data_IF_832651295511
#
_entry.id   IF_832651295511
#
_cell.length_a   1.000
_cell.length_b   1.000
_cell.length_c   1.000
_cell.angle_alpha   90.00
_cell.angle_beta   90.00
_cell.angle_gamma   90.00
#
_symmetry.space_group_name_H-M   'P 1'
#
loop_
_entity.id
_entity.type
_entity.pdbx_description
1 polymer ?
#
# COMPACT_ATOMS: atom_id res chain seq x y z
N UNK A 1 -16.37 -2.22 -10.14
CA UNK A 1 -15.54 -3.54 -9.81
C UNK A 1 -16.63 -3.72 -8.54
N UNK A 2 -17.16 -5.19 -8.23
CA UNK A 2 -17.83 -5.43 -7.20
C UNK A 2 -16.47 -5.53 -5.91
N UNK A 3 -16.40 -4.92 -5.27
CA UNK A 3 -15.81 -5.29 -3.95
C UNK A 3 -15.75 -6.40 -3.11
N UNK A 4 -15.23 -7.73 -3.48
CA UNK A 4 -15.41 -8.57 -2.86
C UNK A 4 -15.26 -9.10 -1.43
N UNK A 5 -15.58 -10.03 -0.48
CA UNK A 5 -14.43 -9.64 0.85
C UNK A 5 -13.56 -10.75 0.59
N UNK A 6 -13.03 -11.74 -0.51
CA UNK A 6 -11.45 -11.77 -0.98
C UNK A 6 -11.01 -10.90 -1.49
N UNK A 7 -11.02 -9.78 -1.98
CA UNK A 7 -10.31 -8.69 -2.08
C UNK A 7 -9.71 -7.70 -1.78
N UNK A 8 -11.05 -7.79 -0.95
CA UNK A 8 -10.19 -6.51 0.50
C UNK A 8 -9.16 -7.15 1.48
N UNK A 9 -9.86 -8.74 1.94
CA UNK A 9 -8.67 -9.52 2.82
C UNK A 9 -7.57 -9.25 2.27
N UNK A 10 -7.26 -9.09 0.90
CA UNK A 10 -6.08 -9.21 0.42
C UNK A 10 -4.85 -8.48 0.40
N UNK A 11 -5.80 -6.74 0.05
CA UNK A 11 -5.82 -5.64 0.72
C UNK A 11 -4.93 -5.69 1.86
N UNK A 12 -5.56 -6.21 3.14
CA UNK A 12 -5.26 -5.89 4.23
C UNK A 12 -4.12 -6.69 4.64
N UNK A 13 -4.07 -7.92 3.95
CA UNK A 13 -3.01 -8.78 4.13
C UNK A 13 -2.06 -8.27 3.60
N UNK A 14 -2.05 -7.64 2.53
CA UNK A 14 -0.73 -6.97 2.21
C UNK A 14 -0.24 -5.82 2.66
N UNK A 15 -1.03 -4.99 2.84
CA UNK A 15 -0.90 -3.59 4.01
C UNK A 15 -0.29 -4.49 5.25
N UNK A 16 -0.66 -5.09 5.88
CA UNK A 16 -0.24 -6.08 7.16
C UNK A 16 1.03 -6.21 7.28
N UNK A 17 1.31 -7.13 5.78
CA UNK A 17 2.88 -7.36 5.37
C UNK A 17 3.77 -6.58 5.63
N UNK A 18 2.99 -5.13 4.37
CA UNK A 18 4.06 -4.36 4.48
C UNK A 18 4.19 -3.31 5.68
N UNK A 19 3.59 -3.25 6.37
CA UNK A 19 3.82 -2.24 7.76
C UNK A 19 4.68 -3.60 8.43
N UNK A 20 4.45 -4.41 8.89
CA UNK A 20 5.54 -5.27 9.53
C UNK A 20 6.86 -5.17 9.39
N UNK A 21 6.97 -5.34 7.51
CA UNK A 21 8.59 -4.99 6.84
C UNK A 21 9.02 -3.83 7.71
N UNK A 22 8.37 -2.64 7.26
CA UNK A 22 8.74 -1.55 7.44
C UNK A 22 9.00 -0.91 9.29
N UNK A 23 8.54 -1.58 9.86
CA UNK A 23 8.15 -1.01 11.42
C UNK A 23 9.15 -0.46 11.89
N UNK A 24 10.40 -1.22 11.81
CA UNK A 24 11.93 -0.79 11.74
C UNK A 24 12.08 1.43 11.16
N UNK A 25 11.59 1.62 10.55
CA UNK A 25 11.31 2.78 10.49
C UNK A 25 11.20 3.97 10.63
N UNK A 26 10.31 3.17 12.13
CA UNK A 26 9.89 4.25 13.06
C UNK A 26 11.62 4.73 14.33
N UNK A 27 11.78 5.68 14.70
CA UNK A 27 12.82 5.67 15.19
C UNK A 27 11.99 5.75 16.52
N UNK A 28 10.96 5.95 17.13
CA UNK A 28 10.28 5.76 18.52
C UNK A 28 10.22 4.14 18.65
N UNK A 29 10.46 3.73 19.83
CA UNK A 29 9.54 2.40 20.47
C UNK A 29 8.48 2.76 20.87
N UNK A 30 8.07 3.31 21.27
CA UNK A 30 6.72 3.99 21.89
C UNK A 30 5.61 3.70 20.12
N UNK A 31 6.25 4.68 19.22
CA UNK A 31 5.27 4.50 17.69
C UNK A 31 5.34 2.56 17.65
N UNK A 32 6.67 2.43 17.81
CA UNK A 32 6.01 1.17 17.19
C UNK A 32 5.08 -0.08 18.02
N UNK A 33 5.16 0.19 19.51
CA UNK A 33 4.02 -0.38 20.54
C UNK A 33 2.93 0.35 19.65
N UNK A 34 2.58 1.50 19.49
CA UNK A 34 1.54 1.82 18.88
C UNK A 34 1.17 1.49 17.38
N UNK A 35 1.32 1.38 17.00
CA UNK A 35 1.37 0.80 14.99
C UNK A 35 0.88 -0.85 15.84
N UNK A 36 2.36 -1.69 16.37
CA UNK A 36 1.51 -3.19 16.46
C UNK A 36 0.34 -3.33 17.48
N UNK A 37 -0.06 -1.89 18.21
CA UNK A 37 -1.70 -2.33 18.68
C UNK A 37 -2.85 -1.66 17.85
N UNK A 38 -2.75 -0.80 16.62
CA UNK A 38 -3.17 -0.63 15.93
C UNK A 38 -3.72 -1.71 14.73
N UNK A 39 -2.34 -2.37 14.54
CA UNK A 39 -2.44 -3.42 13.58
C UNK A 39 -3.34 -4.74 14.14
N UNK A 40 -3.07 -5.04 15.29
CA UNK A 40 -3.81 -6.01 15.97
C UNK A 40 -5.19 -5.40 16.09
N UNK A 41 -6.18 -4.75 16.16
CA UNK A 41 -7.18 -3.86 15.92
C UNK A 41 -8.06 -4.09 14.80
N UNK A 42 -6.66 -3.42 13.55
CA UNK A 42 -7.30 -3.77 12.37
C UNK A 42 -7.53 -5.19 11.81
N UNK A 43 -6.60 -6.20 12.24
CA UNK A 43 -7.17 -7.37 11.90
C UNK A 43 -8.17 -8.38 12.29
N UNK A 44 -8.65 -7.35 13.32
CA UNK A 44 -10.43 -8.39 13.96
C UNK A 44 -11.32 -7.27 12.83
N UNK A 45 -11.28 -6.21 12.57
CA UNK A 45 -12.12 -5.56 11.60
C UNK A 45 -12.97 -6.01 10.37
N UNK A 46 -13.43 -7.01 10.82
CA UNK A 46 -14.05 -7.72 9.54
C UNK A 46 -15.27 -8.29 9.53
N UNK A 47 -16.08 -7.49 9.91
CA UNK A 47 -17.80 -8.32 10.32
C UNK A 47 -18.41 -8.15 9.32
N UNK A 48 -18.32 -6.87 8.64
CA UNK A 48 -18.95 -6.51 7.16
C UNK A 48 -18.27 -5.99 6.59
N UNK A 49 -18.66 -5.84 4.99
CA UNK A 49 -18.53 -5.02 3.54
C UNK A 49 -17.71 -4.06 3.96
N UNK A 50 -18.42 -2.98 4.47
CA UNK A 50 -18.33 -1.63 4.82
C UNK A 50 -16.87 -1.63 5.89
N UNK A 51 -16.92 -2.03 6.95
CA UNK A 51 -16.17 -2.79 7.90
C UNK A 51 -14.59 -2.84 7.39
N UNK A 52 -14.51 -3.81 6.53
CA UNK A 52 -13.48 -4.53 5.69
C UNK A 52 -13.04 -3.25 4.83
N UNK A 53 -13.66 -2.63 4.30
CA UNK A 53 -13.25 -1.17 3.29
C UNK A 53 -12.79 -0.47 4.13
N UNK A 54 -13.76 0.38 5.41
CA UNK A 54 -13.05 1.04 6.33
C UNK A 54 -11.74 0.81 7.26
N UNK A 55 -11.53 -0.67 7.65
CA UNK A 55 -10.32 -1.09 8.34
C UNK A 55 -9.10 -1.06 6.66
N UNK A 56 -9.35 -0.93 5.36
CA UNK A 56 -8.41 -1.32 4.33
C UNK A 56 -7.64 0.32 4.48
N UNK A 57 -8.81 1.55 4.29
CA UNK A 57 -8.51 2.61 4.51
C UNK A 57 -7.10 2.77 5.53
N UNK A 58 -7.91 2.57 7.12
CA UNK A 58 -7.02 2.81 8.00
C UNK A 58 -6.13 2.04 8.14
N UNK A 59 -5.12 1.02 7.77
CA UNK A 59 -4.46 0.47 7.09
C UNK A 59 -3.61 0.82 6.44
N UNK A 60 -4.05 1.31 5.24
CA UNK A 60 -3.27 1.87 4.08
C UNK A 60 -2.68 3.58 5.06
N UNK A 61 -3.54 4.22 5.36
CA UNK A 61 -2.94 5.51 6.36
C UNK A 61 -1.53 4.77 6.89
N UNK A 62 -2.19 3.81 8.14
CA UNK A 62 -0.55 3.51 8.91
C UNK A 62 0.64 3.05 8.17
N UNK A 63 0.44 2.30 7.06
CA UNK A 63 1.63 2.04 6.22
C UNK A 63 2.10 3.45 5.70
N UNK A 64 1.27 4.34 5.23
CA UNK A 64 1.94 5.16 4.70
C UNK A 64 2.74 6.40 5.96
N UNK A 65 2.04 6.20 7.21
CA UNK A 65 2.79 6.91 7.99
C UNK A 65 4.36 6.04 8.75
N UNK A 66 4.05 4.53 8.61
CA UNK A 66 5.29 3.88 8.83
C UNK A 66 6.40 4.18 7.54
N UNK A 67 6.13 4.21 6.55
CA UNK A 67 6.90 4.63 5.63
C UNK A 67 8.06 5.60 5.90
N UNK A 68 7.10 7.07 6.15
CA UNK A 68 7.57 7.84 6.68
C UNK A 68 8.37 8.11 7.45
N UNK A 69 8.22 6.94 8.57
CA UNK A 69 8.84 6.81 9.82
C UNK A 69 8.25 7.71 11.03
N UNK A 70 6.99 8.66 10.63
CA UNK A 70 6.51 8.68 11.92
C UNK A 70 5.48 8.55 12.06
N UNK A 71 4.10 8.63 13.26
CA UNK A 71 2.91 8.16 13.14
C UNK A 71 2.14 9.59 13.60
N UNK A 72 1.47 10.25 12.50
CA UNK A 72 0.47 11.18 12.69
C UNK A 72 -0.66 10.71 13.17
N UNK A 73 -1.52 11.42 13.84
CA UNK A 73 -3.33 11.05 14.21
C UNK A 73 -4.13 10.27 13.02
N UNK A 74 -4.62 9.09 13.45
CA UNK A 74 -5.24 9.06 15.15
C UNK A 74 -3.86 8.10 15.72
N UNK A 75 -3.06 7.41 14.54
CA UNK A 75 -1.81 6.04 15.22
C UNK A 75 -0.76 7.14 16.54
N UNK A 76 -1.31 8.28 16.29
CA UNK A 76 -0.12 8.38 17.71
C UNK A 76 -0.86 8.16 19.12
N UNK A 77 -2.23 7.79 19.12
CA UNK A 77 -2.83 7.10 20.25
C UNK A 77 -2.76 5.70 20.68
N UNK A 78 -3.01 4.84 21.48
CA UNK A 78 -3.68 3.56 21.22
C UNK A 78 -5.38 3.76 20.58
N UNK A 79 -5.37 2.17 19.91
CA UNK A 79 -6.66 2.38 19.09
C UNK A 79 -8.02 2.32 20.54
N UNK A 80 -9.25 2.88 19.83
CA UNK A 80 -10.14 2.96 21.06
C UNK A 80 -10.60 1.40 21.16
N UNK A 81 -10.86 0.80 21.98
CA UNK A 81 -12.11 0.22 22.02
C UNK A 81 -13.59 0.47 21.23
N UNK A 82 -13.82 1.01 20.61
CA UNK A 82 -15.27 1.23 20.28
C UNK A 82 -14.77 0.93 18.61
N UNK A 83 -15.83 0.63 17.90
CA UNK A 83 -15.86 0.26 16.49
C UNK A 83 -15.73 1.39 15.45
N UNK A 84 -14.64 0.95 14.26
CA UNK A 84 -13.73 1.70 13.62
C UNK A 84 -14.79 2.99 12.62
N UNK A 85 -16.04 2.99 12.33
CA UNK A 85 -16.95 3.60 12.06
C UNK A 85 -16.66 5.01 13.08
N UNK A 86 -16.66 5.07 14.35
CA UNK A 86 -16.92 6.17 15.81
C UNK A 86 -15.39 6.78 15.12
N UNK A 87 -14.64 6.45 14.23
CA UNK A 87 -13.18 7.33 14.03
C UNK A 87 -12.92 7.44 13.18
N UNK A 88 -13.70 7.23 12.20
CA UNK A 88 -13.71 7.47 11.01
C UNK A 88 -13.29 8.67 10.08
N UNK A 89 -13.78 9.84 11.07
CA UNK A 89 -13.93 11.19 10.83
C UNK A 89 -12.19 11.24 10.86
N UNK A 90 -11.41 10.75 11.67
CA UNK A 90 -9.83 11.12 12.09
C UNK A 90 -8.74 10.78 10.71
N UNK A 91 -9.45 9.84 9.82
CA UNK A 91 -8.72 9.49 8.71
C UNK A 91 -8.49 10.77 7.81
N UNK A 92 -7.51 11.48 7.21
CA UNK A 92 -7.05 12.21 5.81
C UNK A 92 -8.72 12.17 5.07
N UNK A 93 -8.87 13.25 4.70
CA UNK A 93 -10.13 12.66 3.71
C UNK A 93 -11.45 11.98 4.38
N UNK A 94 -11.68 11.84 5.19
CA UNK A 94 -12.98 11.49 5.97
C UNK A 94 -14.23 11.24 4.71
N UNK A 95 -15.15 10.69 5.43
CA UNK A 95 -15.87 10.05 4.01
C UNK A 95 -16.69 11.33 3.28
N UNK A 96 -16.91 12.31 2.98
CA UNK A 96 -16.62 13.26 2.25
C UNK A 96 -15.40 12.91 0.90
N UNK A 97 -16.74 12.52 -0.13
CA UNK A 97 -15.80 12.74 -1.64
C UNK A 97 -14.58 12.15 -1.51
N UNK A 98 -13.78 11.00 -1.74
CA UNK A 98 -13.01 10.61 -2.61
C UNK A 98 -13.15 11.15 -4.18
N UNK A 99 -12.61 12.14 -4.28
CA UNK A 99 -12.64 12.50 -5.67
C UNK A 99 -11.22 11.70 -6.42
N UNK A 100 -12.21 10.76 -7.21
CA UNK A 100 -11.43 10.04 -8.27
C UNK A 100 -10.99 10.48 -8.86
N UNK A 101 -11.04 11.53 -9.55
CA UNK A 101 -10.09 12.45 -10.52
C UNK A 101 -8.78 12.67 -9.79
N UNK A 102 -8.40 12.97 -8.40
CA UNK A 102 -7.24 12.98 -7.85
C UNK A 102 -6.25 11.70 -7.80
N UNK A 103 -6.79 10.52 -7.48
CA UNK A 103 -6.02 9.66 -7.64
C UNK A 103 -5.55 9.01 -9.18
N UNK A 104 -6.52 9.72 -10.18
CA UNK A 104 -6.03 9.77 -11.54
C UNK A 104 -4.40 10.78 -12.11
N UNK A 105 -5.12 11.47 -11.10
CA UNK A 105 -4.16 13.33 -11.40
C UNK A 105 -2.86 12.37 -10.67
N UNK A 106 -3.11 11.56 -9.50
CA UNK A 106 -1.37 11.37 -9.18
C UNK A 106 -0.68 10.18 -9.97
N UNK A 107 -1.94 9.16 -10.53
CA UNK A 107 -1.06 8.43 -11.16
C UNK A 107 -0.74 9.01 -12.83
N UNK A 108 -1.52 9.93 -13.03
CA UNK A 108 -0.81 10.66 -14.45
C UNK A 108 0.53 11.89 -14.58
N UNK A 109 0.67 12.03 -13.07
CA UNK A 109 1.60 13.11 -12.37
C UNK A 109 2.95 12.67 -12.66
N UNK A 110 3.10 11.73 -13.00
CA UNK A 110 4.57 10.63 -13.13
C UNK A 110 4.37 10.90 -15.16
N UNK A 111 5.48 12.17 -15.51
CA UNK A 111 5.41 12.50 -16.57
C UNK A 111 5.42 11.80 -17.74
N UNK A 112 5.18 12.04 -18.80
CA UNK A 112 5.13 11.38 -19.92
C UNK A 112 6.50 10.71 -20.72
N UNK A 113 7.66 10.73 -19.60
CA UNK A 113 8.42 9.81 -19.97
C UNK A 113 8.35 8.56 -19.73
N UNK A 114 8.40 7.85 -20.89
CA UNK A 114 8.52 6.07 -20.38
C UNK A 114 9.57 5.78 -19.52
N UNK A 115 9.01 5.05 -18.52
CA UNK A 115 10.24 4.13 -17.39
C UNK A 115 11.34 3.31 -18.23
N UNK A 116 12.17 4.42 -17.61
CA UNK A 116 13.62 3.90 -17.59
C UNK A 116 13.59 2.43 -18.48
N UNK A 117 13.18 1.51 -17.74
CA UNK A 117 13.46 0.23 -18.32
C UNK A 117 12.44 -0.04 -19.70
N UNK A 118 11.53 0.90 -20.17
CA UNK A 118 11.71 1.11 -21.07
C UNK A 118 12.39 1.31 -22.88
N UNK A 119 12.88 2.53 -21.90
CA UNK A 119 14.12 3.22 -22.77
C UNK A 119 15.24 2.10 -23.03
N UNK A 120 15.71 1.51 -21.78
CA UNK A 120 17.17 0.63 -21.93
C UNK A 120 16.88 -1.12 -22.03
N UNK A 121 15.35 -1.77 -22.57
CA UNK A 121 15.26 -2.82 -23.29
C UNK A 121 15.49 -2.52 -24.85
N UNK A 122 15.90 -4.06 -25.02
CA UNK A 122 16.66 -4.56 -26.74
C UNK A 122 15.44 -4.36 -27.33
N UNK A 123 13.83 -4.69 -27.06
CA UNK A 123 13.05 -4.51 -27.93
C UNK A 123 12.41 -3.11 -27.55
N UNK A 124 12.95 -2.14 -27.61
CA UNK A 124 11.97 -1.03 -26.92
C UNK A 124 10.72 -1.00 -26.38
N UNK A 125 10.56 -1.85 -25.37
CA UNK A 125 9.96 -2.23 -24.60
C UNK A 125 8.72 -3.21 -24.90
N UNK A 126 8.70 -3.61 -26.04
CA UNK A 126 7.77 -4.69 -26.81
C UNK A 126 7.43 -5.55 -25.70
N UNK A 127 8.01 -6.28 -24.99
CA UNK A 127 8.08 -7.45 -23.80
C UNK A 127 6.92 -7.03 -23.27
N UNK A 128 7.29 -5.85 -22.78
CA UNK A 128 6.84 -5.08 -21.47
C UNK A 128 5.56 -4.56 -21.43
N UNK A 129 5.20 -4.09 -22.85
CA UNK A 129 3.82 -3.86 -23.51
C UNK A 129 3.29 -4.89 -23.59
N UNK A 130 3.05 -5.69 -23.80
CA UNK A 130 2.60 -7.44 -23.96
C UNK A 130 2.38 -7.90 -22.69
N UNK A 131 2.87 -7.49 -21.46
CA UNK A 131 2.37 -8.11 -20.54
C UNK A 131 0.84 -7.63 -19.75
N UNK A 132 0.53 -8.89 -19.24
CA UNK A 132 -1.02 -8.72 -18.72
C UNK A 132 -0.82 -7.89 -17.61
N UNK A 133 -1.66 -6.82 -17.76
CA UNK A 133 -1.51 -6.16 -16.59
C UNK A 133 -2.09 -6.70 -15.11
N UNK A 134 -1.79 -7.15 -14.05
CA UNK A 134 -1.71 -8.22 -12.84
C UNK A 134 -3.38 -7.64 -12.59
N UNK A 135 -4.09 -8.45 -12.12
CA UNK A 135 -5.87 -8.51 -11.74
C UNK A 135 -5.50 -8.25 -9.85
N UNK A 136 -4.17 -8.49 -9.47
CA UNK A 136 -3.98 -8.77 -8.28
C UNK A 136 -2.30 -9.31 -8.35
N UNK A 137 -2.21 -8.20 -7.05
CA UNK A 137 -0.64 -8.32 -6.98
C UNK A 137 0.56 -7.89 -7.56
N UNK A 138 1.56 -8.40 -8.27
CA UNK A 138 2.85 -7.33 -8.61
C UNK A 138 3.46 -8.83 -10.07
N UNK A 139 3.74 -8.53 -11.06
CA UNK A 139 4.62 -9.23 -12.07
C UNK A 139 6.20 -8.83 -11.58
N UNK A 140 6.93 -9.51 -10.98
CA UNK A 140 8.15 -9.28 -10.51
C UNK A 140 9.28 -9.59 -11.53
N UNK A 141 10.31 -8.82 -12.69
CA UNK A 141 10.78 -9.53 -13.35
C UNK A 141 11.96 -9.51 -13.57
N UNK A 142 12.83 -10.24 -13.77
CA UNK A 142 14.82 -10.32 -13.21
C UNK A 142 15.29 -10.57 -14.16
N UNK A 143 16.14 -9.55 -14.43
CA UNK A 143 17.01 -9.50 -15.86
C UNK A 143 18.64 -10.09 -15.37
N UNK A 144 18.92 -11.66 -15.34
CA UNK A 144 20.57 -12.26 -15.27
C UNK A 144 21.15 -11.87 -16.28
N UNK A 145 22.39 -11.28 -16.14
CA UNK A 145 23.49 -11.00 -17.62
C UNK A 145 24.31 -11.49 -16.89
N UNK A 146 25.48 -12.36 -18.09
CA UNK A 146 26.63 -13.06 -17.95
C UNK A 146 27.67 -12.25 -18.20
N UNK A 147 28.63 -11.95 -17.72
CA UNK A 147 29.84 -11.12 -18.38
C UNK A 147 30.39 -12.25 -18.79
N UNK A 148 30.63 -12.28 -19.98
CA UNK A 148 31.56 -12.86 -21.11
C UNK A 148 33.05 -12.95 -20.13
N UNK A 149 33.87 -13.99 -20.21
CA UNK A 149 35.51 -13.65 -19.86
C UNK A 149 36.09 -13.56 -20.73
N UNK A 150 36.37 -12.78 -20.98
CA UNK A 150 37.55 -12.02 -21.77
C UNK A 150 38.57 -12.83 -22.03
N UNK A 151 38.45 -13.34 -23.77
CA UNK A 151 39.52 -14.59 -23.84
C UNK A 151 40.78 -13.45 -23.64
N UNK A 152 41.96 -14.20 -23.06
CA UNK A 152 43.24 -13.94 -23.66
C UNK A 152 44.15 -14.37 -24.88
#
# INVERSE_FOLDING_TARGET
MTDTAEDLNYDCNYNMFLAKTMLPNLNKNDDKHKAIRWMKKLATCNKSIEEMKLRNDFMYYLVVNIQQGELQPPFTEPPPTSPLPDIAHLLPGGPAEVNLDEWKEHAASGGTKKPMLYEKSPDGGAFLAAQPVPRCGAFCYLAVVAKESKKE
#
